data_IF_767381306519
#
_entry.id   IF_767381306519
#
_cell.length_a   1.000
_cell.length_b   1.000
_cell.length_c   1.000
_cell.angle_alpha   90.00
_cell.angle_beta   90.00
_cell.angle_gamma   90.00
#
_symmetry.space_group_name_H-M   'P 1'
#
loop_
_entity.id
_entity.type
_entity.pdbx_description
1 polymer ?
#
# COMPACT_ATOMS: atom_id res chain seq x y z
N UNK A 1 7.17 7.84 -7.28
CA UNK A 1 5.71 7.48 -6.66
C UNK A 1 5.80 7.27 -5.21
N UNK A 2 6.41 5.93 -4.54
CA UNK A 2 6.19 6.35 -3.14
C UNK A 2 6.32 7.19 -2.20
N UNK A 3 8.35 7.70 -2.63
CA UNK A 3 8.69 8.26 -2.20
C UNK A 3 8.08 10.06 -1.92
N UNK A 4 7.60 9.88 -3.14
CA UNK A 4 6.85 11.25 -3.42
C UNK A 4 5.69 11.64 -2.77
N UNK A 5 4.97 10.58 -2.31
CA UNK A 5 3.91 10.11 -2.06
C UNK A 5 3.81 10.29 -0.33
N UNK A 6 4.67 10.24 -0.25
CA UNK A 6 5.80 9.70 1.70
C UNK A 6 5.67 11.54 2.09
N UNK A 7 6.98 12.33 0.91
CA UNK A 7 7.19 13.94 0.70
C UNK A 7 5.63 14.31 1.20
N UNK A 8 4.79 14.16 0.27
CA UNK A 8 3.84 15.09 0.22
C UNK A 8 2.77 14.95 1.50
N UNK A 9 2.61 13.74 2.16
CA UNK A 9 2.04 13.03 3.39
C UNK A 9 2.54 13.92 4.03
N UNK A 10 4.05 13.63 4.34
CA UNK A 10 4.18 14.73 5.05
C UNK A 10 4.24 16.49 5.64
N UNK A 11 4.58 16.61 4.32
CA UNK A 11 4.11 18.11 3.98
C UNK A 11 2.68 18.35 4.58
N UNK A 12 1.51 17.74 4.29
CA UNK A 12 0.23 18.03 4.70
C UNK A 12 0.53 17.31 6.16
N UNK A 13 1.09 17.37 6.84
CA UNK A 13 0.60 17.03 8.34
C UNK A 13 0.59 15.12 8.68
N UNK A 14 0.73 14.53 7.62
CA UNK A 14 0.39 13.04 7.97
C UNK A 14 1.87 12.77 8.63
N UNK A 15 1.57 11.91 9.45
CA UNK A 15 2.20 11.50 10.74
C UNK A 15 3.21 10.28 10.46
N UNK A 16 2.10 9.02 10.48
CA UNK A 16 2.47 8.30 9.93
C UNK A 16 1.65 6.91 8.84
N UNK A 17 2.36 6.59 7.96
CA UNK A 17 2.16 5.43 6.90
C UNK A 17 2.15 4.73 7.02
N UNK A 18 1.04 3.30 6.59
CA UNK A 18 0.95 2.41 7.02
C UNK A 18 1.04 1.38 5.82
N UNK A 19 1.80 0.73 5.04
CA UNK A 19 1.77 0.11 3.79
C UNK A 19 1.37 -1.58 4.00
N UNK A 20 0.29 -2.12 2.74
CA UNK A 20 0.29 -3.22 2.37
C UNK A 20 0.85 -3.61 1.37
N UNK A 21 1.41 -4.97 0.65
CA UNK A 21 2.05 -4.58 -0.28
C UNK A 21 2.04 -5.87 -0.59
N UNK A 22 1.63 -6.83 -2.00
CA UNK A 22 2.54 -8.12 -2.50
C UNK A 22 3.93 -8.45 -3.01
N UNK A 23 4.39 -9.44 -3.23
CA UNK A 23 5.62 -9.68 -3.38
C UNK A 23 6.29 -8.96 -4.21
N UNK A 24 5.68 -8.37 -5.59
CA UNK A 24 6.50 -7.65 -6.32
C UNK A 24 6.81 -6.00 -6.08
N UNK A 25 8.13 -6.16 -6.32
CA UNK A 25 8.69 -4.98 -6.26
C UNK A 25 9.17 -4.71 -4.60
N UNK A 26 9.03 -5.82 -3.28
CA UNK A 26 9.19 -5.71 -2.12
C UNK A 26 10.28 -5.51 -1.63
N UNK A 27 11.55 -6.10 -2.35
CA UNK A 27 12.96 -5.83 -1.79
C UNK A 27 13.54 -4.26 -1.77
N UNK A 28 12.75 -4.34 -2.62
CA UNK A 28 13.70 -2.34 -3.82
C UNK A 28 12.32 -1.89 -2.37
N UNK A 29 11.42 -1.89 -2.05
CA UNK A 29 10.74 -0.62 -0.92
C UNK A 29 11.45 -0.86 0.12
N UNK A 30 11.41 -2.02 0.70
CA UNK A 30 12.68 -2.29 2.06
C UNK A 30 13.68 -1.77 2.30
N UNK A 31 14.07 -1.60 0.49
CA UNK A 31 15.48 -0.96 1.10
C UNK A 31 15.72 0.23 0.55
N UNK A 32 15.03 0.79 -0.52
CA UNK A 32 14.82 1.83 -1.06
C UNK A 32 13.80 3.00 -0.60
N UNK A 33 12.94 2.56 -0.18
CA UNK A 33 11.75 3.72 0.77
C UNK A 33 12.18 3.64 2.53
N UNK A 34 12.09 2.01 2.25
CA UNK A 34 11.74 1.67 3.89
C UNK A 34 13.26 1.78 4.99
N UNK A 35 14.55 2.15 4.18
CA UNK A 35 16.13 1.76 4.23
C UNK A 35 16.56 0.63 5.44
N UNK A 36 15.59 -0.12 5.01
CA UNK A 36 16.26 -1.83 5.36
C UNK A 36 17.73 -1.31 4.92
N UNK A 37 18.34 -1.98 5.92
CA UNK A 37 19.72 -1.98 5.51
C UNK A 37 20.40 -3.33 4.52
N UNK A 38 20.82 -2.78 3.28
CA UNK A 38 21.36 -4.08 2.50
C UNK A 38 21.72 -5.22 2.86
N UNK A 39 23.12 -4.97 3.67
CA UNK A 39 23.16 -5.79 4.32
C UNK A 39 22.84 -6.94 4.91
N UNK A 40 21.61 -6.62 5.83
CA UNK A 40 21.03 -7.09 6.45
C UNK A 40 20.04 -8.38 5.18
N UNK A 41 19.16 -7.73 4.42
CA UNK A 41 19.10 -8.41 3.45
C UNK A 41 20.14 -9.40 2.55
N UNK A 42 21.25 -8.96 2.54
CA UNK A 42 22.30 -9.95 1.83
C UNK A 42 22.78 -11.08 2.57
N UNK A 43 22.51 -11.05 4.04
CA UNK A 43 22.69 -11.87 4.76
C UNK A 43 21.66 -12.66 4.82
N UNK A 44 20.43 -12.24 4.67
CA UNK A 44 19.07 -13.49 4.49
C UNK A 44 19.24 -13.97 3.57
N UNK A 45 19.64 -13.47 2.50
CA UNK A 45 19.76 -14.12 0.87
C UNK A 45 21.31 -15.67 1.13
N UNK A 46 22.13 -14.99 1.90
CA UNK A 46 23.57 -15.97 2.60
C UNK A 46 22.96 -17.14 3.52
N UNK A 47 21.77 -17.19 3.67
CA UNK A 47 20.90 -17.51 4.95
C UNK A 47 21.38 -17.75 6.42
N UNK A 48 22.10 -16.37 6.62
CA UNK A 48 22.87 -15.70 7.53
C UNK A 48 21.59 -15.09 8.30
N UNK A 49 20.73 -16.36 9.34
CA UNK A 49 19.66 -15.29 10.14
C UNK A 49 20.75 -15.01 11.62
N UNK A 50 19.66 -13.84 11.93
CA UNK A 50 19.61 -13.57 13.86
C UNK A 50 19.05 -14.68 14.32
N UNK A 51 19.33 -15.67 15.55
CA UNK A 51 18.78 -16.14 16.41
C UNK A 51 17.36 -15.03 16.66
N UNK A 52 16.24 -15.82 16.17
CA UNK A 52 14.93 -15.67 16.91
C UNK A 52 14.13 -16.21 17.43
N UNK A 53 13.29 -15.92 18.43
CA UNK A 53 12.50 -16.67 19.20
C UNK A 53 11.68 -17.63 18.45
N UNK A 54 11.05 -17.02 17.18
CA UNK A 54 10.22 -18.23 16.30
C UNK A 54 10.28 -18.61 15.08
N UNK A 55 9.89 -19.50 14.20
CA UNK A 55 9.91 -20.46 13.02
C UNK A 55 10.65 -19.66 11.85
N UNK A 56 10.11 -18.25 11.71
CA UNK A 56 10.95 -17.30 10.91
C UNK A 56 9.85 -17.58 9.63
N UNK A 57 10.09 -16.57 8.25
CA UNK A 57 9.16 -16.49 7.01
C UNK A 57 10.59 -16.11 6.25
N UNK A 58 9.88 -16.23 4.56
CA UNK A 58 10.76 -15.98 3.72
C UNK A 58 11.09 -14.71 4.16
N UNK A 59 11.87 -14.55 3.30
CA UNK A 59 13.16 -12.72 3.54
C UNK A 59 11.50 -12.09 3.19
N UNK A 60 10.95 -12.16 1.62
CA UNK A 60 9.82 -11.18 1.39
C UNK A 60 8.21 -11.29 1.73
N UNK A 61 8.27 -11.83 2.84
CA UNK A 61 7.53 -12.04 3.99
C UNK A 61 7.79 -10.73 5.16
N UNK A 62 8.78 -10.45 5.22
CA UNK A 62 8.92 -9.98 6.62
C UNK A 62 8.41 -8.20 6.76
N UNK A 63 7.52 -7.96 7.70
CA UNK A 63 7.63 -6.21 7.51
C UNK A 63 8.76 -5.10 7.96
N UNK A 64 8.33 -4.16 8.10
CA UNK A 64 9.37 -3.44 8.69
C UNK A 64 9.07 -2.36 9.18
N UNK A 65 9.73 -1.80 9.77
CA UNK A 65 9.23 0.07 10.54
C UNK A 65 10.41 0.97 10.13
N UNK A 66 10.74 1.81 9.90
CA UNK A 66 11.53 3.16 9.88
C UNK A 66 11.09 4.61 9.96
N UNK A 67 11.38 5.55 10.18
CA UNK A 67 11.14 6.90 10.09
C UNK A 67 11.98 7.75 9.07
N UNK A 68 11.17 8.64 8.26
CA UNK A 68 11.60 8.96 6.86
C UNK A 68 11.18 10.63 7.26
N UNK A 69 12.79 11.45 7.11
CA UNK A 69 12.40 12.99 7.48
C UNK A 69 11.84 13.36 5.75
N UNK A 70 10.99 14.47 6.37
CA UNK A 70 10.35 15.35 5.44
C UNK A 70 10.30 16.56 5.20
N UNK A 71 10.15 17.52 4.38
CA UNK A 71 9.66 18.94 4.69
C UNK A 71 8.77 19.43 5.59
N UNK A 72 7.58 18.86 5.93
CA UNK A 72 6.62 18.90 7.14
C UNK A 72 6.84 18.03 7.97
N UNK A 73 8.34 17.39 8.54
CA UNK A 73 9.03 17.00 9.78
C UNK A 73 8.79 15.69 9.86
N UNK A 74 9.04 14.33 11.33
CA UNK A 74 8.97 13.21 10.88
C UNK A 74 8.15 12.21 10.47
N UNK A 75 8.10 11.39 9.55
CA UNK A 75 7.11 10.61 9.40
C UNK A 75 7.39 9.13 9.73
N UNK A 76 6.60 8.31 10.03
CA UNK A 76 6.62 6.62 10.66
C UNK A 76 6.16 5.76 9.61
N UNK A 77 6.85 5.28 9.29
CA UNK A 77 6.28 4.63 8.13
C UNK A 77 6.59 2.86 8.54
N UNK A 78 5.56 1.88 8.57
CA UNK A 78 5.42 0.78 9.00
C UNK A 78 5.05 -0.25 7.33
N UNK A 79 5.84 -1.09 7.02
CA UNK A 79 5.31 -2.26 6.12
C UNK A 79 4.95 -3.23 6.71
N UNK A 80 3.56 -3.57 6.60
CA UNK A 80 2.60 -4.80 7.52
C UNK A 80 3.29 -5.71 6.47
N UNK A 81 3.83 -7.21 7.85
CA UNK A 81 4.22 -8.55 7.36
C UNK A 81 2.65 -8.99 6.58
N UNK A 82 3.05 -10.21 6.01
CA UNK A 82 2.27 -10.98 5.01
C UNK A 82 2.15 -12.08 4.47
N UNK A 83 1.51 -13.07 4.91
CA UNK A 83 1.65 -14.53 4.25
C UNK A 83 1.80 -14.33 2.53
N UNK A 84 2.08 -15.77 1.58
CA UNK A 84 1.70 -15.87 0.64
C UNK A 84 0.40 -15.74 -0.22
N UNK A 85 -0.46 -15.73 0.88
CA UNK A 85 -1.85 -15.13 -0.09
C UNK A 85 -2.09 -13.54 -0.72
N UNK A 86 -2.26 -13.81 -1.46
CA UNK A 86 -2.81 -12.23 -2.15
C UNK A 86 -3.79 -11.35 -1.35
N UNK A 87 -3.61 -10.19 -1.53
CA UNK A 87 -4.86 -9.12 -0.93
C UNK A 87 -5.37 -9.09 0.37
N UNK A 88 -4.97 -10.18 1.35
CA UNK A 88 -5.19 -10.26 2.68
C UNK A 88 -4.52 -9.39 3.27
N UNK A 89 -3.37 -8.82 2.97
CA UNK A 89 -3.30 -7.69 3.91
C UNK A 89 -3.92 -6.29 3.75
N UNK A 90 -4.12 -6.46 3.02
CA UNK A 90 -5.10 -4.97 2.83
C UNK A 90 -6.13 -4.54 4.05
N UNK A 91 -7.11 -5.67 4.10
CA UNK A 91 -7.80 -5.19 5.55
C UNK A 91 -6.85 -5.58 6.98
N UNK A 92 -5.78 -5.70 6.76
CA UNK A 92 -5.08 -5.79 7.94
C UNK A 92 -4.18 -4.54 8.23
N UNK A 93 -3.89 -3.62 7.07
CA UNK A 93 -3.47 -2.69 7.39
C UNK A 93 -4.01 -1.91 7.48
N UNK A 94 -6.14 -1.55 6.75
CA UNK A 94 -6.59 -1.01 7.17
C UNK A 94 -7.12 -1.00 8.85
N UNK A 95 -7.36 -2.11 9.28
CA UNK A 95 -7.04 -2.34 10.76
C UNK A 95 -6.11 -1.76 11.67
N UNK A 96 -4.84 -2.01 11.25
CA UNK A 96 -3.88 -1.25 11.77
C UNK A 96 -3.96 0.14 11.64
N UNK A 97 -4.33 0.67 10.33
CA UNK A 97 -4.51 2.30 10.63
C UNK A 97 -5.64 2.38 11.58
N UNK A 98 -6.82 1.93 11.50
CA UNK A 98 -7.71 2.73 12.93
C UNK A 98 -7.82 2.21 13.93
N UNK A 99 -6.77 1.36 14.19
CA UNK A 99 -5.94 1.61 15.79
C UNK A 99 -5.08 2.71 16.31
N UNK A 100 -4.43 2.73 14.86
CA UNK A 100 -3.45 4.16 15.13
C UNK A 100 -4.26 5.52 15.01
N UNK A 101 -5.57 5.43 14.69
CA UNK A 101 -6.28 6.67 14.38
C UNK A 101 -6.88 6.48 15.71
N UNK A 102 -7.44 5.61 16.56
CA UNK A 102 -8.33 5.34 17.55
C UNK A 102 -7.42 6.09 18.92
N UNK A 103 -6.33 5.80 19.08
CA UNK A 103 -5.17 5.97 19.86
C UNK A 103 -5.06 7.65 19.44
N UNK A 104 -5.04 8.70 18.40
CA UNK A 104 -5.17 10.35 18.51
C UNK A 104 -6.08 10.85 19.42
N UNK A 105 -5.08 11.43 20.05
CA UNK A 105 -6.31 12.74 20.84
C UNK A 105 -7.16 13.43 20.21
N UNK A 106 -7.06 13.85 19.04
CA UNK A 106 -7.59 14.12 17.71
C UNK A 106 -8.36 13.75 16.55
N UNK A 107 -9.32 13.36 16.59
CA UNK A 107 -9.98 12.62 15.24
C UNK A 107 -9.70 13.11 14.27
N UNK A 108 -8.74 12.57 13.77
CA UNK A 108 -8.33 13.66 11.93
C UNK A 108 -7.43 11.75 10.97
N UNK A 109 -7.98 12.21 10.15
CA UNK A 109 -8.17 10.41 9.39
C UNK A 109 -6.47 10.57 8.39
N UNK A 110 -6.26 12.04 8.31
CA UNK A 110 -5.14 12.64 7.92
C UNK A 110 -3.81 12.23 8.48
N UNK A 111 -3.80 12.13 9.28
CA UNK A 111 -2.65 11.76 10.62
C UNK A 111 -2.13 10.44 10.04
N UNK A 112 -2.92 9.54 9.80
CA UNK A 112 -2.48 8.69 9.88
C UNK A 112 -2.92 7.74 7.83
N UNK A 113 -1.65 7.24 6.83
CA UNK A 113 -2.76 6.73 5.63
C UNK A 113 -1.83 5.60 5.19
N UNK A 114 -3.20 4.99 5.05
CA UNK A 114 -2.81 3.62 4.65
C UNK A 114 -2.51 3.71 3.20
N UNK A 115 -1.52 2.77 2.91
CA UNK A 115 -1.00 2.49 1.47
C UNK A 115 -1.39 1.47 0.90
N UNK A 116 -2.12 0.77 0.05
CA UNK A 116 -1.82 -0.49 -0.38
C UNK A 116 -1.32 -0.64 -1.77
N UNK A 117 -0.47 -2.37 -1.92
CA UNK A 117 -0.08 -2.17 -3.63
C UNK A 117 -0.35 -3.57 -3.99
N UNK A 118 -1.46 -3.74 -4.77
CA UNK A 118 -1.44 -4.91 -5.48
C UNK A 118 -1.42 -5.14 -6.44
N UNK A 119 -1.11 -6.66 -7.53
CA UNK A 119 -1.35 -7.27 -8.41
C UNK A 119 -2.39 -7.06 -9.09
N UNK A 120 -2.51 -6.68 -10.73
CA UNK A 120 -3.47 -6.64 -11.41
C UNK A 120 -4.54 -7.77 -11.62
N UNK A 121 -3.93 -9.01 -11.34
CA UNK A 121 -4.71 -9.91 -11.53
C UNK A 121 -5.48 -10.18 -9.99
N UNK A 122 -4.84 -10.23 -8.91
CA UNK A 122 -4.90 -10.31 -7.77
C UNK A 122 -6.39 -9.32 -7.64
N UNK A 123 -6.12 -8.03 -7.62
CA UNK A 123 -6.99 -6.74 -7.38
C UNK A 123 -8.28 -7.48 -7.67
N UNK A 124 -8.69 -8.29 -9.10
CA UNK A 124 -9.52 -8.44 -9.58
C UNK A 124 -10.15 -10.13 -9.54
N UNK A 125 -9.18 -10.26 -8.81
CA UNK A 125 -9.52 -11.77 -8.65
C UNK A 125 -9.87 -12.47 -6.97
N UNK A 126 -9.35 -11.78 -5.98
CA UNK A 126 -9.85 -12.02 -4.34
C UNK A 126 -10.96 -11.22 -4.73
N UNK A 127 -11.89 -11.89 -3.74
CA UNK A 127 -13.17 -11.39 -3.09
C UNK A 127 -12.55 -11.15 -1.61
N UNK A 128 -11.64 -10.70 -1.19
CA UNK A 128 -11.45 -9.49 0.00
C UNK A 128 -10.95 -8.38 -0.69
N UNK A 129 -10.85 -8.38 -1.58
CA UNK A 129 -10.98 -6.82 -2.15
C UNK A 129 -12.00 -6.04 -1.95
N UNK A 130 -13.06 -6.63 -2.93
CA UNK A 130 -14.30 -5.90 -2.67
C UNK A 130 -14.80 -6.40 -1.48
N UNK A 131 -14.85 -6.74 -0.44
CA UNK A 131 -15.51 -7.33 1.05
C UNK A 131 -14.10 -5.50 1.72
N UNK A 132 -13.32 -5.25 1.53
CA UNK A 132 -12.47 -4.43 1.96
C UNK A 132 -12.72 -3.15 1.98
N UNK A 133 -13.05 -2.92 0.37
CA UNK A 133 -13.84 -1.94 -0.83
C UNK A 133 -14.88 -1.53 -0.09
N UNK A 134 -15.99 -2.60 0.49
CA UNK A 134 -17.41 -2.38 0.95
C UNK A 134 -17.27 -1.83 2.35
N UNK A 135 -16.07 -2.09 3.34
CA UNK A 135 -16.29 -1.87 4.64
C UNK A 135 -15.47 -0.09 4.09
N UNK A 136 -15.20 0.63 2.86
CA UNK A 136 -14.36 2.12 3.28
C UNK A 136 -15.12 2.87 4.14
N UNK A 137 -16.51 2.75 4.22
CA UNK A 137 -17.37 4.16 4.69
C UNK A 137 -17.73 3.60 5.56
N UNK A 138 -18.18 2.32 6.15
CA UNK A 138 -18.80 1.65 6.99
C UNK A 138 -18.20 2.59 8.37
N UNK A 139 -18.99 3.15 9.32
CA UNK A 139 -18.76 3.87 10.18
C UNK A 139 -17.53 3.60 11.37
N UNK A 140 -17.27 1.92 11.23
CA UNK A 140 -16.89 0.98 12.35
C UNK A 140 -15.38 1.24 11.88
N UNK A 141 -15.16 1.28 10.31
CA UNK A 141 -14.08 0.44 9.87
C UNK A 141 -13.07 1.79 8.86
N UNK A 142 -14.40 2.92 8.54
CA UNK A 142 -13.53 3.96 7.74
C UNK A 142 -12.10 4.27 8.46
N UNK A 143 -11.08 4.72 7.23
CA UNK A 143 -10.08 5.20 8.03
C UNK A 143 -10.17 6.55 7.11
N UNK A 144 -10.88 7.38 6.51
CA UNK A 144 -11.22 8.19 6.14
C UNK A 144 -10.10 8.08 4.22
N UNK A 145 -10.60 7.16 3.78
CA UNK A 145 -9.86 6.18 2.78
C UNK A 145 -8.63 5.78 2.41
N UNK A 146 -8.25 5.14 1.30
CA UNK A 146 -7.06 4.44 1.11
C UNK A 146 -6.53 4.58 -0.09
N UNK A 147 -5.11 5.15 0.17
CA UNK A 147 -4.30 5.23 -1.66
C UNK A 147 -4.20 3.77 -1.83
N UNK A 148 -4.84 3.59 -2.95
CA UNK A 148 -4.58 1.80 -3.40
C UNK A 148 -3.89 2.13 -4.95
N UNK A 149 -2.49 1.18 -4.72
CA UNK A 149 -1.57 1.29 -5.99
C UNK A 149 -1.47 -0.17 -7.02
N UNK A 150 -2.16 -0.19 -8.32
CA UNK A 150 -2.20 -1.04 -8.52
C UNK A 150 -0.98 -1.40 -9.79
N UNK A 151 0.23 -2.20 -9.45
CA UNK A 151 1.03 -2.59 -10.55
C UNK A 151 0.49 -3.37 -11.28
N UNK A 152 -0.02 -3.08 -12.22
CA UNK A 152 -0.53 -3.32 -13.87
C UNK A 152 0.63 -4.17 -14.63
N UNK A 153 1.43 -4.95 -14.43
CA UNK A 153 2.42 -5.37 -15.13
C UNK A 153 1.87 -6.12 -16.66
N UNK A 154 0.13 -6.28 -16.69
CA UNK A 154 -0.29 -7.08 -17.66
C UNK A 154 -0.37 -8.07 -17.72
N UNK A 155 0.03 -9.16 -16.63
CA UNK A 155 0.16 -10.83 -16.48
C UNK A 155 0.07 -11.01 -14.85
N UNK A 156 -0.67 -12.06 -14.73
CA UNK A 156 -0.68 -12.82 -13.40
C UNK A 156 -0.28 -14.29 -13.73
N UNK A 157 0.78 -14.10 -13.32
CA UNK A 157 1.96 -15.50 -13.23
C UNK A 157 2.11 -15.75 -14.79
N UNK A 158 1.24 -16.95 -15.13
CA UNK A 158 1.25 -17.44 -17.05
C UNK A 158 0.32 -17.06 -17.68
N UNK A 159 -1.00 -15.54 -16.65
CA UNK A 159 -2.13 -15.36 -17.23
C UNK A 159 -2.42 -14.04 -17.77
N UNK A 160 -1.63 -13.85 -19.21
CA UNK A 160 -1.72 -12.42 -19.83
C UNK A 160 -2.70 -11.83 -20.70
N UNK A 161 -3.59 -12.68 -21.23
CA UNK A 161 -4.86 -12.16 -22.17
C UNK A 161 -5.62 -11.93 -21.03
N UNK A 162 -6.47 -10.87 -21.20
CA UNK A 162 -7.41 -10.42 -20.10
C UNK A 162 -8.45 -10.79 -19.96
N UNK A 163 -9.28 -11.56 -20.97
CA UNK A 163 -10.35 -12.45 -21.28
C UNK A 163 -10.32 -13.62 -20.18
N UNK A 164 -9.00 -14.26 -19.62
CA UNK A 164 -8.79 -14.76 -19.11
C UNK A 164 -8.69 -14.84 -17.56
N UNK A 165 -7.94 -13.42 -17.10
CA UNK A 165 -7.66 -12.55 -16.12
C UNK A 165 -8.89 -12.11 -15.38
N UNK A 166 -9.71 -11.47 -16.16
CA UNK A 166 -11.31 -10.79 -16.25
C UNK A 166 -12.14 -10.23 -16.93
N UNK A 167 -13.09 -10.30 -16.24
CA UNK A 167 -14.43 -9.77 -16.76
C UNK A 167 -15.11 -8.46 -17.20
N UNK A 168 -13.89 -7.52 -16.85
CA UNK A 168 -14.12 -6.15 -17.22
C UNK A 168 -12.69 -5.69 -17.73
N UNK A 169 -12.96 -4.16 -18.90
CA UNK A 169 -11.84 -3.96 -19.50
C UNK A 169 -10.73 -3.60 -18.61
N UNK A 170 -10.58 -3.21 -17.60
CA UNK A 170 -9.47 -2.72 -16.45
C UNK A 170 -9.52 -3.47 -15.21
N UNK A 171 -8.18 -3.95 -14.68
CA UNK A 171 -8.08 -4.40 -13.07
C UNK A 171 -8.49 -3.41 -12.23
N UNK A 172 -8.63 -2.45 -12.24
CA UNK A 172 -9.21 -1.56 -11.45
C UNK A 172 -10.63 -0.99 -11.19
N UNK A 173 -11.65 -2.04 -12.06
CA UNK A 173 -12.85 -1.76 -12.30
C UNK A 173 -13.84 -1.66 -11.11
N UNK A 174 -13.08 -2.84 -10.47
CA UNK A 174 -13.66 -2.88 -8.43
C UNK A 174 -13.94 -1.86 -8.09
N UNK A 175 -12.66 -0.44 -8.04
CA UNK A 175 -12.84 0.53 -7.27
C UNK A 175 -14.15 1.31 -7.94
N UNK A 176 -14.60 1.13 -9.29
CA UNK A 176 -16.21 1.54 -9.69
C UNK A 176 -17.13 1.34 -8.22
N UNK A 177 -16.83 0.46 -7.89
CA UNK A 177 -18.07 -0.36 -6.23
C UNK A 177 -18.73 0.58 -5.32
N UNK A 178 -17.71 1.55 -5.27
CA UNK A 178 -17.50 2.64 -4.31
C UNK A 178 -17.40 4.16 -4.90
N UNK A 179 -17.47 4.10 -6.22
CA UNK A 179 -17.34 5.58 -7.43
C UNK A 179 -16.23 6.01 -6.78
N UNK A 180 -15.01 5.29 -6.83
CA UNK A 180 -13.12 5.82 -6.39
C UNK A 180 -12.74 6.19 -7.59
N UNK A 181 -12.75 7.36 -7.31
CA UNK A 181 -11.38 7.98 -8.97
C UNK A 181 -10.77 6.71 -9.33
N UNK A 182 -9.81 6.67 -10.50
CA UNK A 182 -9.54 5.70 -10.99
C UNK A 182 -8.12 6.22 -11.84
N UNK A 183 -7.15 6.54 -11.52
CA UNK A 183 -5.91 7.06 -12.61
C UNK A 183 -4.99 6.16 -13.61
N UNK A 184 -5.08 6.18 -14.67
CA UNK A 184 -3.87 5.41 -15.33
C UNK A 184 -3.03 6.24 -15.35
N UNK A 185 -1.81 5.71 -15.62
CA UNK A 185 -0.53 6.48 -15.60
C UNK A 185 0.74 5.35 -15.58
N UNK A 186 1.12 5.85 -17.18
CA UNK A 186 2.23 5.00 -17.75
C UNK A 186 3.69 5.30 -17.11
N UNK A 187 3.98 3.87 -16.43
CA UNK A 187 5.57 3.70 -15.84
C UNK A 187 7.09 4.31 -16.78
N UNK A 188 6.27 4.78 -17.97
CA UNK A 188 7.49 5.23 -18.96
C UNK A 188 7.78 6.64 -18.72
N UNK A 189 6.80 7.39 -17.73
CA UNK A 189 6.51 8.51 -17.51
C UNK A 189 6.51 9.01 -16.24
N UNK A 190 7.50 9.04 -15.23
CA UNK A 190 8.09 9.41 -13.73
C UNK A 190 7.38 10.10 -13.34
N UNK A 191 7.12 11.61 -14.37
CA UNK A 191 6.89 13.11 -14.13
C UNK A 191 5.22 12.91 -13.92
N UNK A 192 4.60 12.30 -15.15
CA UNK A 192 3.31 11.88 -14.77
C UNK A 192 2.77 11.20 -13.44
N UNK A 193 3.84 10.01 -13.45
CA UNK A 193 3.20 9.36 -12.21
C UNK A 193 3.45 9.93 -11.09
N UNK A 194 4.57 10.69 -10.78
CA UNK A 194 4.26 12.31 -9.61
C UNK A 194 3.27 13.09 -9.54
N UNK A 195 3.16 13.41 -10.84
CA UNK A 195 1.64 14.38 -10.86
C UNK A 195 0.23 13.55 -10.31
N UNK A 196 0.31 12.55 -10.68
CA UNK A 196 -0.69 11.53 -10.73
C UNK A 196 -0.84 11.28 -8.93
N UNK A 197 0.40 10.88 -8.04
CA UNK A 197 0.50 10.64 -6.67
C UNK A 197 0.26 11.75 -6.58
N UNK A 198 0.56 13.27 -6.52
CA UNK A 198 0.28 14.69 -5.72
C UNK A 198 -1.73 14.24 -5.42
N UNK A 199 -1.97 14.07 -6.99
CA UNK A 199 -3.72 14.42 -7.32
C UNK A 199 -4.30 13.34 -6.89
N UNK A 200 -3.97 12.24 -6.10
CA UNK A 200 -4.56 11.14 -5.65
C UNK A 200 -4.36 11.52 -4.03
N UNK A 201 -3.43 11.85 -3.55
CA UNK A 201 -3.36 11.72 -1.98
C UNK A 201 -4.41 13.02 -1.48
N UNK A 202 -4.19 14.47 -2.66
CA UNK A 202 -4.89 15.74 -2.08
C UNK A 202 -6.39 15.34 -2.55
N UNK A 203 -6.92 14.36 -3.40
CA UNK A 203 -8.09 13.79 -3.35
C UNK A 203 -8.75 13.33 -1.57
N UNK A 204 -7.96 12.08 -1.21
CA UNK A 204 -8.17 11.70 -0.54
C UNK A 204 -8.21 12.15 0.74
N UNK A 205 -7.03 13.48 0.52
CA UNK A 205 -7.18 14.12 2.36
C UNK A 205 -8.08 15.21 2.12
N UNK A 206 -8.46 15.89 0.92
CA UNK A 206 -9.73 16.86 0.77
C UNK A 206 -10.91 15.97 1.02
N UNK A 207 -11.56 15.14 0.18
CA UNK A 207 -12.95 13.88 0.42
C UNK A 207 -12.84 13.00 1.43
N UNK A 208 -11.66 12.85 2.15
CA UNK A 208 -12.39 11.30 3.26
C UNK A 208 -12.62 10.18 2.06
N UNK A 209 -12.19 10.19 0.60
CA UNK A 209 -12.75 9.39 -0.03
C UNK A 209 -11.50 8.00 -0.54
N UNK A 210 -11.81 6.78 -0.53
CA UNK A 210 -11.01 6.09 -1.63
C UNK A 210 -10.27 6.45 -2.61
N UNK A 211 -9.01 6.37 -3.34
CA UNK A 211 -8.23 5.99 -4.55
C UNK A 211 -8.04 4.87 -4.34
#
# INVERSE_FOLDING_TARGET
MLKEMIRHAGKSGTREVVLGMAHRGRLNVLVNVLGKKPQDLFDEFAGKHKEHLGTGDVKYHMGFSSDMETEGGLVHLALAFNPSHLEIVSPVVIGSVRARLDRLDEPSSNKVLPITIHGDAAITGQGVVQETLNMSKARGYEVGGTVRIVINNQVGFTTSNPLDARSTPYCTDIGKMVQAPIFHVNADDPEAVAFVTRLALDFRNTLNAMF
#
